data_IF_165896383447
#
_entry.id   IF_165896383447
#
_cell.length_a   1.000
_cell.length_b   1.000
_cell.length_c   1.000
_cell.angle_alpha   90.00
_cell.angle_beta   90.00
_cell.angle_gamma   90.00
#
_symmetry.space_group_name_H-M   'P 1'
#
loop_
_entity.id
_entity.type
_entity.pdbx_description
1 polymer ?
#
# COMPACT_ATOMS: atom_id res chain seq x y z
N UNK A 1 22.00 47.21 37.47
CA UNK A 1 21.77 45.37 38.18
C UNK A 1 20.30 44.95 37.87
N UNK A 2 20.06 44.35 37.14
CA UNK A 2 20.62 42.44 37.27
C UNK A 2 19.72 42.19 35.67
N UNK A 3 20.40 41.39 35.14
CA UNK A 3 20.18 39.92 33.71
C UNK A 3 18.88 39.40 33.90
N UNK A 4 18.27 39.27 32.93
CA UNK A 4 18.39 37.99 32.18
C UNK A 4 16.55 37.68 31.71
N UNK A 5 16.22 37.14 30.54
CA UNK A 5 17.03 35.89 29.60
C UNK A 5 15.95 36.68 28.59
N UNK A 6 16.53 36.10 27.17
CA UNK A 6 16.09 36.06 25.99
C UNK A 6 15.91 34.64 25.84
N UNK A 7 14.13 34.54 26.44
CA UNK A 7 13.61 33.19 25.62
C UNK A 7 13.90 32.96 23.91
N UNK A 8 15.06 32.48 23.74
CA UNK A 8 15.22 31.98 22.29
C UNK A 8 13.62 30.77 21.78
N UNK A 9 12.75 31.40 21.56
CA UNK A 9 11.71 30.17 20.79
C UNK A 9 12.27 29.75 19.93
N UNK A 10 12.63 28.44 20.18
CA UNK A 10 13.41 27.55 18.83
C UNK A 10 12.23 27.38 17.67
N UNK A 11 12.53 27.45 17.18
CA UNK A 11 11.88 27.33 15.77
C UNK A 11 11.41 25.98 15.40
N UNK A 12 10.79 25.40 16.27
CA UNK A 12 9.46 24.20 15.89
C UNK A 12 8.63 24.31 15.27
N UNK A 13 9.19 23.87 13.66
CA UNK A 13 8.05 24.19 12.74
C UNK A 13 6.56 23.62 13.22
N UNK A 14 5.61 24.01 13.81
CA UNK A 14 4.60 23.13 13.76
C UNK A 14 3.87 23.13 12.81
N UNK A 15 3.79 22.25 11.72
CA UNK A 15 2.92 21.69 10.18
C UNK A 15 1.72 22.14 10.31
N UNK A 16 1.25 23.55 10.80
CA UNK A 16 -0.20 23.81 10.57
C UNK A 16 -0.88 23.75 9.66
N UNK A 17 -1.63 22.21 9.55
CA UNK A 17 -2.38 22.36 8.09
C UNK A 17 -2.73 20.73 7.57
N UNK A 18 -1.39 19.77 8.11
CA UNK A 18 -1.65 18.40 7.81
C UNK A 18 -2.26 17.44 9.06
N UNK A 19 -3.18 16.78 8.82
CA UNK A 19 -3.67 16.03 9.50
C UNK A 19 -3.37 15.19 10.71
N UNK A 20 -2.94 15.41 11.79
CA UNK A 20 -2.24 14.38 13.03
C UNK A 20 -2.54 12.66 12.47
N UNK A 21 -1.90 12.37 12.87
CA UNK A 21 -1.33 10.74 12.95
C UNK A 21 -2.32 9.70 13.42
N UNK A 22 -3.90 9.65 13.20
CA UNK A 22 -4.63 9.10 13.42
C UNK A 22 -4.64 7.21 14.26
N UNK A 23 -5.11 6.75 14.88
CA UNK A 23 -5.00 5.52 15.10
C UNK A 23 -6.55 4.99 14.59
N UNK A 24 -6.12 3.78 13.79
CA UNK A 24 -7.33 2.92 13.01
C UNK A 24 -6.99 1.41 13.20
N UNK A 25 -8.37 1.00 13.23
CA UNK A 25 -7.63 -0.45 12.83
C UNK A 25 -8.50 -1.10 11.04
N UNK A 26 -8.13 -1.58 10.47
CA UNK A 26 -7.70 -2.37 9.02
C UNK A 26 -9.82 -2.78 9.23
N UNK A 27 -10.62 -2.92 8.72
CA UNK A 27 -11.69 -3.40 9.02
C UNK A 27 -11.63 -3.85 7.33
N UNK A 28 -11.10 -3.87 6.00
CA UNK A 28 -11.35 -4.21 4.57
C UNK A 28 -10.21 -3.82 4.25
N UNK A 29 -10.17 -4.65 2.67
CA UNK A 29 -9.31 -4.43 1.30
C UNK A 29 -10.42 -3.73 0.38
N UNK A 30 -10.31 -2.40 0.56
CA UNK A 30 -11.71 -1.77 -0.35
C UNK A 30 -11.20 -1.98 -1.78
N UNK A 31 -9.99 -2.05 -2.22
CA UNK A 31 -9.42 -2.60 -4.05
C UNK A 31 -8.17 -2.95 -4.16
N UNK A 32 -7.91 -3.66 -5.41
CA UNK A 32 -6.68 -3.92 -5.79
C UNK A 32 -6.54 -3.39 -7.23
N UNK A 33 -5.86 -3.25 -7.69
CA UNK A 33 -5.72 -2.41 -8.67
C UNK A 33 -3.94 -2.34 -9.94
N UNK A 34 -3.84 -2.50 -10.73
CA UNK A 34 -2.60 -2.52 -11.44
C UNK A 34 -1.92 -1.34 -12.10
N UNK A 35 -0.78 -1.11 -12.17
CA UNK A 35 0.11 0.21 -12.83
C UNK A 35 0.43 -0.64 -14.54
N UNK A 36 0.69 0.07 -15.60
CA UNK A 36 0.95 1.32 -15.62
C UNK A 36 -0.70 1.95 -15.62
N UNK A 37 -0.76 3.31 -15.04
CA UNK A 37 -2.26 4.19 -15.15
C UNK A 37 -1.64 4.65 -16.76
N UNK A 38 -2.78 4.69 -17.44
CA UNK A 38 -2.73 5.18 -18.88
C UNK A 38 -4.16 5.86 -19.10
N UNK A 39 -4.16 7.32 -19.03
CA UNK A 39 -5.18 8.09 -19.43
C UNK A 39 -6.11 7.99 -18.07
N UNK A 40 -5.42 7.78 -16.85
CA UNK A 40 -6.16 8.40 -15.83
C UNK A 40 -7.02 6.63 -15.32
N UNK A 41 -6.43 5.40 -16.53
CA UNK A 41 -7.17 4.15 -15.79
C UNK A 41 -6.10 2.97 -15.83
N UNK A 42 -6.37 2.65 -14.59
CA UNK A 42 -5.50 1.42 -14.27
C UNK A 42 -5.32 0.28 -14.89
N UNK A 43 -4.16 -0.25 -15.26
CA UNK A 43 -4.27 -1.88 -15.82
C UNK A 43 -5.55 -2.87 -15.30
N UNK A 44 -5.90 -3.37 -16.82
CA UNK A 44 -6.97 -4.33 -16.21
C UNK A 44 -5.78 -5.93 -16.54
N UNK A 45 -6.80 -6.88 -16.53
CA UNK A 45 -6.60 -8.46 -16.67
C UNK A 45 -6.55 -8.68 -17.65
N UNK A 46 -7.63 -8.20 -18.91
CA UNK A 46 -6.78 -8.11 -20.48
C UNK A 46 -5.82 -7.40 -21.01
N UNK A 47 -4.95 -6.46 -20.34
CA UNK A 47 -4.02 -5.56 -20.62
C UNK A 47 -2.81 -6.37 -20.67
N UNK A 48 -1.80 -6.44 -21.58
CA UNK A 48 -0.50 -6.31 -21.21
C UNK A 48 0.69 -5.59 -21.16
N UNK A 49 1.44 -5.76 -20.12
CA UNK A 49 2.14 -5.27 -19.09
C UNK A 49 3.81 -5.54 -18.83
N UNK A 50 4.85 -4.71 -19.38
CA UNK A 50 5.80 -4.73 -18.77
C UNK A 50 6.21 -5.22 -17.67
N UNK A 51 6.89 -6.10 -16.97
CA UNK A 51 7.01 -6.74 -15.59
C UNK A 51 7.83 -5.72 -14.88
N UNK A 52 8.79 -4.57 -15.80
CA UNK A 52 9.61 -3.42 -15.44
C UNK A 52 8.49 -2.04 -14.78
N UNK A 53 7.20 -2.16 -15.67
CA UNK A 53 6.53 -1.03 -15.42
C UNK A 53 5.08 -1.64 -14.34
N UNK A 54 4.77 -2.80 -14.32
CA UNK A 54 3.88 -3.24 -13.63
C UNK A 54 4.14 -3.05 -11.90
N UNK A 55 2.73 -2.47 -11.43
CA UNK A 55 2.67 -2.97 -9.84
C UNK A 55 1.55 -3.38 -9.44
N UNK A 56 1.49 -3.73 -8.21
CA UNK A 56 0.53 -4.29 -7.15
C UNK A 56 0.12 -3.14 -6.46
N UNK A 57 -0.79 -2.47 -6.68
CA UNK A 57 -1.60 -1.89 -5.75
C UNK A 57 -2.60 -1.93 -5.14
N UNK A 58 -3.11 -1.45 -3.77
CA UNK A 58 -3.78 -2.21 -2.88
C UNK A 58 -4.46 -1.20 -1.89
N UNK A 59 -6.07 -0.72 -1.59
CA UNK A 59 -6.36 0.47 -0.39
C UNK A 59 -6.51 -0.63 0.77
N UNK A 60 -6.67 0.00 1.69
CA UNK A 60 -6.88 -0.80 3.07
C UNK A 60 -8.41 0.32 3.55
N UNK A 61 -9.16 -0.50 4.06
CA UNK A 61 -9.92 0.42 4.63
C UNK A 61 -9.91 0.65 6.26
N UNK A 62 -9.96 1.42 6.56
CA UNK A 62 -9.29 2.12 7.88
C UNK A 62 -11.22 2.53 8.34
N UNK A 63 -11.10 2.26 9.99
CA UNK A 63 -12.18 2.49 10.73
C UNK A 63 -11.20 3.18 12.00
N UNK A 64 -11.63 4.98 12.04
CA UNK A 64 -11.05 5.65 13.08
C UNK A 64 -11.88 5.03 14.42
N UNK A 65 -11.30 5.15 15.25
CA UNK A 65 -12.02 5.21 17.03
C UNK A 65 -12.61 6.80 16.93
N UNK A 66 -11.87 7.95 16.11
CA UNK A 66 -13.06 8.84 16.21
C UNK A 66 -13.58 9.04 14.74
N UNK A 67 -14.57 9.49 15.39
CA UNK A 67 -15.68 9.82 13.65
C UNK A 67 -15.61 11.19 13.06
N UNK A 68 -15.08 11.04 12.05
CA UNK A 68 -14.91 12.01 11.53
C UNK A 68 -14.80 11.36 9.81
N UNK A 69 -15.70 11.78 9.00
CA UNK A 69 -16.03 10.91 7.30
C UNK A 69 -14.38 10.81 6.74
N UNK A 70 -14.21 9.74 6.76
CA UNK A 70 -12.74 9.65 5.39
C UNK A 70 -13.29 10.05 4.22
N UNK A 71 -13.19 10.86 4.27
CA UNK A 71 -13.37 11.49 2.49
C UNK A 71 -12.45 11.50 1.40
N UNK A 72 -13.26 10.06 0.69
CA UNK A 72 -13.09 9.28 -0.57
C UNK A 72 -11.72 10.01 -1.38
N UNK A 73 -10.64 9.81 -0.98
CA UNK A 73 -9.06 10.39 -1.95
C UNK A 73 -9.34 9.53 -3.54
N UNK A 74 -9.44 10.53 -4.38
CA UNK A 74 -9.75 9.17 -5.81
C UNK A 74 -8.07 9.07 -6.77
N UNK A 75 -7.79 7.76 -7.08
CA UNK A 75 -6.78 7.20 -7.65
C UNK A 75 -6.92 8.18 -8.76
N UNK A 76 -5.24 8.91 -9.08
CA UNK A 76 -5.11 8.77 -10.28
C UNK A 76 -4.51 10.91 -10.38
N UNK A 77 -4.98 11.55 -9.44
CA UNK A 77 -4.79 13.03 -9.50
C UNK A 77 -3.18 13.27 -8.82
N UNK A 78 -2.72 13.49 -9.15
CA UNK A 78 -1.01 13.39 -8.64
C UNK A 78 -0.75 15.11 -8.68
N UNK A 79 -1.48 16.26 -8.73
CA UNK A 79 -1.09 17.77 -8.49
C UNK A 79 -1.68 18.41 -7.60
N UNK A 80 -1.81 18.57 -6.52
CA UNK A 80 -2.04 19.34 -5.30
C UNK A 80 -1.23 18.96 -3.88
N UNK A 81 -1.52 17.85 -3.30
CA UNK A 81 -1.45 17.74 -2.00
C UNK A 81 0.01 16.84 -1.49
N UNK A 82 1.07 16.07 -2.35
CA UNK A 82 1.95 15.47 -1.74
C UNK A 82 2.39 15.65 -0.23
N UNK A 83 2.30 16.69 0.27
CA UNK A 83 2.68 17.03 1.64
C UNK A 83 1.82 16.91 2.91
N UNK A 84 0.35 16.55 2.55
CA UNK A 84 -0.64 16.11 3.86
C UNK A 84 -1.04 15.12 3.62
N UNK A 85 -0.95 13.72 2.81
CA UNK A 85 -1.11 12.48 2.55
C UNK A 85 -1.43 12.04 3.71
N UNK A 86 -2.54 11.30 4.47
CA UNK A 86 -2.82 11.26 5.77
C UNK A 86 -2.52 9.68 6.89
N UNK A 87 -1.60 10.36 7.40
CA UNK A 87 -0.68 9.05 8.03
C UNK A 87 -1.37 8.70 9.06
N UNK A 88 -1.52 6.95 8.98
CA UNK A 88 -1.99 6.72 10.06
C UNK A 88 -0.85 5.40 11.20
N UNK A 89 -1.81 5.02 12.51
CA UNK A 89 -0.85 4.27 13.14
C UNK A 89 -2.13 2.98 13.27
N UNK A 90 -1.75 2.19 12.35
CA UNK A 90 -2.66 1.25 12.27
C UNK A 90 -1.91 0.07 13.05
N UNK A 91 -3.45 -0.53 14.30
CA UNK A 91 -2.84 -1.21 15.26
C UNK A 91 -3.26 -2.34 15.34
N UNK A 92 -3.54 -3.02 14.23
CA UNK A 92 -4.44 -5.00 14.25
C UNK A 92 -3.63 -5.31 13.21
N UNK A 93 -3.19 -4.98 12.55
CA UNK A 93 -2.45 -5.86 11.07
C UNK A 93 -1.49 -6.54 11.99
N UNK A 94 -1.52 -7.96 11.37
CA UNK A 94 0.16 -8.85 12.03
C UNK A 94 0.80 -8.71 10.92
N UNK A 95 0.31 -9.29 9.77
CA UNK A 95 0.90 -9.54 8.42
C UNK A 95 0.39 -9.35 6.83
N UNK A 96 0.57 -9.11 6.11
CA UNK A 96 0.36 -9.36 4.57
C UNK A 96 0.79 -9.78 3.71
N UNK A 97 0.59 -10.89 2.81
CA UNK A 97 0.91 -11.86 2.11
C UNK A 97 -0.12 -11.70 0.56
N UNK A 98 0.95 -12.33 -0.17
CA UNK A 98 0.29 -12.56 -1.51
C UNK A 98 -0.19 -13.77 -1.57
N UNK A 99 -0.74 -14.93 -1.70
CA UNK A 99 -0.73 -16.18 -2.19
C UNK A 99 -1.09 -16.71 -3.43
N UNK A 100 -0.69 -17.63 -4.32
CA UNK A 100 -0.79 -17.69 -5.61
C UNK A 100 -2.41 -18.79 -5.90
N UNK A 101 -2.87 -18.18 -6.60
CA UNK A 101 -4.05 -19.38 -7.03
C UNK A 101 -4.04 -20.03 -8.00
N UNK A 102 -2.89 -19.54 -8.48
CA UNK A 102 -2.54 -20.63 -9.59
C UNK A 102 -0.55 -20.43 -10.01
N UNK A 103 -0.03 -21.71 -10.82
CA UNK A 103 1.56 -21.77 -10.53
C UNK A 103 1.60 -20.28 -11.51
N UNK A 104 2.80 -19.78 -11.12
CA UNK A 104 3.38 -18.51 -11.55
C UNK A 104 4.71 -18.58 -11.67
N UNK A 105 5.32 -18.77 -12.95
CA UNK A 105 6.70 -18.73 -13.21
C UNK A 105 7.45 -19.69 -12.20
N UNK A 106 7.69 -20.63 -12.15
CA UNK A 106 8.04 -21.73 -11.49
C UNK A 106 7.44 -22.10 -9.90
N UNK A 107 6.34 -21.07 -9.71
CA UNK A 107 6.11 -21.10 -7.88
C UNK A 107 4.95 -22.28 -7.92
N UNK A 108 4.68 -22.81 -7.18
CA UNK A 108 3.64 -24.04 -6.89
C UNK A 108 2.46 -22.94 -6.77
N UNK A 109 1.10 -23.44 -6.49
CA UNK A 109 -0.05 -22.81 -6.35
C UNK A 109 0.00 -22.63 -4.41
N UNK A 110 -0.46 -21.87 -3.92
CA UNK A 110 -0.17 -21.47 -2.26
C UNK A 110 0.67 -20.67 -1.76
N UNK A 111 1.81 -20.57 -2.55
CA UNK A 111 3.09 -20.07 -2.89
C UNK A 111 2.72 -18.47 -1.86
N UNK A 112 3.32 -18.03 -1.10
CA UNK A 112 3.56 -16.52 -0.82
C UNK A 112 4.44 -15.97 -1.51
N UNK A 113 3.86 -15.14 -2.56
CA UNK A 113 5.20 -14.13 -2.63
C UNK A 113 5.25 -12.72 -2.69
N UNK A 114 5.09 -12.31 -1.19
CA UNK A 114 5.17 -11.22 -0.83
C UNK A 114 6.42 -10.91 -0.78
N UNK A 115 7.55 -11.65 -1.38
CA UNK A 115 8.92 -11.20 -0.94
C UNK A 115 9.62 -10.80 -2.69
N UNK A 116 8.40 -10.73 -3.79
CA UNK A 116 8.91 -10.34 -5.09
C UNK A 116 8.06 -8.98 -5.67
N UNK A 117 7.98 -8.68 -4.14
CA UNK A 117 7.03 -7.37 -4.58
C UNK A 117 7.94 -6.04 -3.24
N UNK A 118 8.55 -5.12 -3.71
CA UNK A 118 9.04 -4.09 -3.01
C UNK A 118 8.33 -2.38 -3.36
N UNK A 119 8.50 -1.91 -2.59
CA UNK A 119 8.00 -0.59 -2.25
C UNK A 119 9.14 0.53 -2.88
N UNK A 120 8.71 1.76 -3.19
CA UNK A 120 9.91 2.71 -3.67
C UNK A 120 10.94 2.80 -2.69
N UNK A 121 11.07 2.11 -1.84
CA UNK A 121 12.42 2.29 -0.81
C UNK A 121 12.86 1.16 -0.94
N UNK A 122 12.59 0.31 -1.76
CA UNK A 122 13.19 -1.41 -1.78
C UNK A 122 12.77 -2.37 -0.49
N UNK A 123 12.14 -1.88 0.29
CA UNK A 123 11.39 -2.66 1.13
C UNK A 123 10.64 -3.60 0.72
N UNK A 124 10.66 -5.14 1.01
CA UNK A 124 10.20 -6.03 0.44
C UNK A 124 8.16 -6.05 1.27
N UNK A 125 7.06 -6.65 0.78
CA UNK A 125 6.36 -6.58 1.42
C UNK A 125 6.16 -7.41 2.35
N UNK A 126 6.66 -8.75 2.59
CA UNK A 126 6.62 -9.67 3.29
C UNK A 126 7.68 -9.50 4.47
N UNK A 127 8.61 -8.23 4.21
CA UNK A 127 8.92 -7.75 5.57
C UNK A 127 8.19 -6.52 6.44
N UNK A 128 7.57 -5.93 5.51
CA UNK A 128 6.47 -4.47 6.51
C UNK A 128 5.77 -5.45 7.89
N UNK A 129 6.33 -4.88 8.90
CA UNK A 129 6.09 -5.15 9.85
C UNK A 129 5.49 -4.00 10.91
N UNK A 130 6.08 -2.72 11.00
CA UNK A 130 5.75 -1.64 11.12
C UNK A 130 4.81 -0.91 10.37
N UNK A 131 3.62 -0.25 10.92
CA UNK A 131 2.54 0.42 10.24
C UNK A 131 2.24 1.38 11.13
N UNK A 132 2.47 1.67 12.03
CA UNK A 132 3.03 3.19 12.63
C UNK A 132 2.51 4.74 12.07
N UNK A 133 3.21 3.81 11.02
CA UNK A 133 3.11 5.10 9.81
C UNK A 133 2.55 5.16 8.64
N UNK A 134 1.31 4.28 8.39
CA UNK A 134 0.76 3.48 7.48
C UNK A 134 0.20 4.82 6.42
N UNK A 135 -0.23 4.49 5.06
CA UNK A 135 -0.64 5.01 3.90
C UNK A 135 -2.00 4.48 3.89
N UNK A 136 -3.16 4.68 3.78
CA UNK A 136 -4.38 4.04 2.77
C UNK A 136 -3.71 3.08 1.80
N UNK A 137 -2.92 3.53 0.91
CA UNK A 137 -3.10 3.27 -0.05
C UNK A 137 -1.34 2.52 0.11
N UNK A 138 -1.10 1.25 -0.68
CA UNK A 138 -0.03 0.61 -0.74
C UNK A 138 0.29 0.03 -1.85
N UNK A 139 1.62 0.42 -3.14
CA UNK A 139 1.96 0.08 -4.11
C UNK A 139 3.42 -0.69 -3.82
N UNK A 140 3.52 -1.69 -4.62
CA UNK A 140 4.76 -2.30 -4.69
C UNK A 140 4.50 -2.71 -6.05
N UNK A 141 6.09 -2.38 -6.71
CA UNK A 141 7.12 -3.12 -7.95
C UNK A 141 7.29 -4.69 -7.44
N UNK A 142 7.02 -4.86 -8.96
CA UNK A 142 7.24 -6.58 -9.31
C UNK A 142 8.31 -6.74 -9.41
N UNK A 143 9.20 -7.65 -8.86
CA UNK A 143 10.95 -7.21 -8.75
C UNK A 143 11.16 -9.13 -9.28
N UNK A 144 11.10 -9.86 -10.21
CA UNK A 144 10.75 -10.67 -11.09
C UNK A 144 11.01 -10.65 -12.97
N UNK A 145 11.85 -10.63 -13.45
CA UNK A 145 11.97 -10.75 -14.54
C UNK A 145 10.79 -12.63 -14.86
N UNK A 146 10.02 -12.23 -16.05
CA UNK A 146 9.40 -13.73 -16.52
C UNK A 146 9.77 -14.06 -18.00
N UNK A 147 10.24 -15.58 -17.99
CA UNK A 147 10.89 -15.85 -18.98
C UNK A 147 9.86 -15.76 -20.56
N UNK A 148 8.10 -15.66 -20.03
CA UNK A 148 7.58 -15.68 -21.10
C UNK A 148 6.02 -14.92 -20.71
N UNK A 149 4.93 -14.45 -21.46
CA UNK A 149 3.85 -14.15 -21.18
C UNK A 149 2.96 -15.03 -20.10
N UNK A 150 2.99 -14.06 -19.08
CA UNK A 150 2.50 -14.71 -18.09
C UNK A 150 1.50 -14.39 -17.42
N UNK A 151 0.18 -14.67 -16.61
CA UNK A 151 -0.91 -13.67 -15.93
C UNK A 151 -0.89 -14.20 -14.52
N UNK A 152 -0.54 -13.39 -13.48
CA UNK A 152 -0.77 -13.33 -11.80
C UNK A 152 -1.82 -13.57 -11.68
N UNK A 153 -2.60 -14.46 -11.08
CA UNK A 153 -3.60 -14.89 -10.71
C UNK A 153 -3.53 -15.08 -9.12
N UNK A 154 -3.60 -14.61 -7.84
CA UNK A 154 -3.41 -14.76 -6.45
C UNK A 154 -4.26 -14.00 -5.83
N UNK A 155 -4.29 -14.24 -4.37
CA UNK A 155 -4.90 -13.36 -3.39
C UNK A 155 -4.20 -12.35 -2.32
N UNK A 156 -4.78 -11.61 -2.15
CA UNK A 156 -4.50 -10.30 -0.72
C UNK A 156 -4.68 -10.68 0.30
N UNK A 157 -3.95 -11.63 1.45
CA UNK A 157 -4.34 -11.62 2.54
C UNK A 157 -3.44 -10.63 3.52
N UNK A 158 -4.50 -10.55 4.48
CA UNK A 158 -4.42 -9.23 5.69
C UNK A 158 -4.52 -10.07 6.61
N UNK A 159 -3.86 -10.96 7.31
CA UNK A 159 -3.51 -11.28 8.77
C UNK A 159 -3.74 -10.49 10.05
N UNK A 160 -4.61 -9.99 10.36
CA UNK A 160 -5.23 -9.18 11.94
C UNK A 160 -4.64 -9.54 13.64
N UNK A 161 -4.38 -9.11 14.02
CA UNK A 161 -3.34 -9.37 15.48
C UNK A 161 -4.56 -10.00 16.38
N UNK A 162 -5.51 -9.73 16.22
CA UNK A 162 -7.22 -11.02 16.32
C UNK A 162 -7.10 -12.51 16.46
N UNK A 163 -6.36 -12.62 15.01
CA UNK A 163 -6.53 -14.00 14.33
C UNK A 163 -7.49 -14.11 13.09
N UNK A 164 -8.30 -12.88 12.89
CA UNK A 164 -9.10 -13.20 11.95
C UNK A 164 -8.21 -12.51 10.43
N UNK A 165 -8.66 -12.97 9.44
CA UNK A 165 -8.10 -12.81 8.15
C UNK A 165 -9.18 -11.97 7.36
N UNK A 166 -8.52 -10.92 6.07
CA UNK A 166 -9.24 -10.18 5.16
C UNK A 166 -8.52 -10.90 4.08
N UNK A 167 -9.47 -11.55 3.09
CA UNK A 167 -8.66 -11.75 1.70
C UNK A 167 -9.37 -11.69 0.82
N UNK A 168 -8.81 -11.28 -0.31
CA UNK A 168 -9.52 -10.36 -1.70
C UNK A 168 -8.54 -11.43 -2.92
N UNK A 169 -8.99 -12.02 -3.92
CA UNK A 169 -8.58 -12.10 -5.01
C UNK A 169 -8.39 -11.61 -6.10
N UNK A 170 -7.49 -11.61 -6.77
CA UNK A 170 -7.15 -10.59 -7.92
C UNK A 170 -6.87 -11.22 -9.51
N UNK A 171 -6.45 -11.06 -10.27
CA UNK A 171 -5.98 -11.64 -11.85
C UNK A 171 -5.21 -9.77 -12.14
N UNK A 172 -3.94 -9.79 -12.16
CA UNK A 172 -3.16 -9.35 -13.27
C UNK A 172 -3.42 -8.99 -14.27
N UNK A 173 -3.17 -7.98 -15.19
CA UNK A 173 -2.86 -7.62 -16.61
C UNK A 173 -1.36 -9.01 -17.17
N UNK A 174 -1.78 -9.15 -18.28
CA UNK A 174 -0.55 -10.27 -19.10
C UNK A 174 0.69 -9.63 -18.98
N UNK A 175 1.61 -10.24 -18.02
CA UNK A 175 3.15 -9.19 -17.94
C UNK A 175 4.29 -10.20 -19.13
N UNK A 176 5.02 -9.16 -19.70
CA UNK A 176 5.61 -9.63 -20.44
C UNK A 176 7.57 -8.86 -19.80
N UNK A 177 8.25 -9.37 -20.09
CA UNK A 177 9.29 -8.15 -20.14
C UNK A 177 9.37 -7.15 -21.05
#
# INVERSE_FOLDING_TARGET
>A
MLASWACTLSLDFDTEGCPSIRRVNVVGIEQIFFSPFMNQIAASNADTVSSRDFRLNFELTYQSFQQASLGSWIPGFAIAQVDCEPRFFVENISNIMVILDQPFNGFPVGTDIAFLLSNNNDVQLNRLRDFRDSRQFFSFRFNQNIGNLQQLNASLVVTLRDGSVLSEPFQSPFLTN
#
